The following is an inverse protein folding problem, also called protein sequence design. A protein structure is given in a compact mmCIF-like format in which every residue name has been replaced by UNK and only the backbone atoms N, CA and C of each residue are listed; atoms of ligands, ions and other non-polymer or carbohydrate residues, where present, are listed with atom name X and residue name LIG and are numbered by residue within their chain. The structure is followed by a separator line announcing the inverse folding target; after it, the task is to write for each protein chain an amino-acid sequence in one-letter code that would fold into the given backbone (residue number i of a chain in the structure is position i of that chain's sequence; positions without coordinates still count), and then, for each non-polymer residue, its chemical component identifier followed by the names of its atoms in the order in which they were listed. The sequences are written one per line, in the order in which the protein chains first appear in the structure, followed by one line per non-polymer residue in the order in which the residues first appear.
data_IF_117705178860
#
_entry.id   IF_117705178860
#
_cell.length_a   1.000
_cell.length_b   1.000
_cell.length_c   1.000
_cell.angle_alpha   90.00
_cell.angle_beta   90.00
_cell.angle_gamma   90.00
#
_symmetry.space_group_name_H-M   'P 1'
#
loop_
_entity.id
_entity.type
_entity.pdbx_description
1 polymer ?
#
# COMPACT_ATOMS: atom_id res chain seq x y z
N UNK A 1 -3.35 17.34 7.98
CA UNK A 1 -4.22 16.15 8.08
C UNK A 1 -5.12 16.97 7.14
N UNK A 2 -5.98 17.57 7.55
CA UNK A 2 -7.46 18.19 7.07
C UNK A 2 -7.54 18.78 5.78
N UNK A 3 -6.30 19.85 5.68
CA UNK A 3 -6.38 20.93 4.34
C UNK A 3 -5.45 20.21 3.66
N UNK A 4 -4.85 18.91 3.35
CA UNK A 4 -4.32 18.74 2.12
C UNK A 4 -4.48 17.48 1.97
N UNK A 5 -5.08 16.54 3.09
CA UNK A 5 -4.83 14.62 2.30
C UNK A 5 -6.72 14.77 2.53
N UNK A 6 -7.17 15.19 3.63
CA UNK A 6 -8.56 14.36 3.86
C UNK A 6 -9.50 14.68 2.66
N UNK A 7 -9.41 15.44 1.42
CA UNK A 7 -10.57 15.60 0.49
C UNK A 7 -10.11 14.56 -0.28
N UNK A 8 -9.07 13.96 -0.37
CA UNK A 8 -8.49 12.91 -1.55
C UNK A 8 -8.89 11.46 -0.50
N UNK A 9 -8.21 11.37 1.20
CA UNK A 9 -8.29 10.07 1.69
C UNK A 9 -9.35 9.48 3.23
N UNK A 10 -10.36 10.92 3.12
CA UNK A 10 -11.39 10.90 4.01
C UNK A 10 -10.40 11.38 5.32
N UNK A 11 -11.18 11.71 6.31
CA UNK A 11 -10.84 12.38 7.57
C UNK A 11 -10.07 11.46 9.00
N UNK A 12 -10.11 10.26 8.64
CA UNK A 12 -9.87 9.23 8.96
C UNK A 12 -8.91 8.00 8.08
N UNK A 13 -8.42 8.71 7.38
CA UNK A 13 -8.09 7.47 5.94
C UNK A 13 -8.52 6.44 5.73
N UNK A 14 -10.19 6.62 5.65
CA UNK A 14 -10.69 5.34 5.25
C UNK A 14 -11.25 5.77 3.80
N UNK A 15 -10.47 6.87 3.26
CA UNK A 15 -10.72 7.31 1.45
C UNK A 15 -12.25 7.69 1.24
N UNK A 16 -12.20 7.83 -0.46
CA UNK A 16 -13.67 7.98 -0.56
C UNK A 16 -14.07 6.77 -2.05
N UNK A 17 -15.24 6.93 -2.56
CA UNK A 17 -15.28 5.76 -3.93
C UNK A 17 -14.39 6.03 -4.77
N UNK A 18 -13.37 6.85 -4.77
CA UNK A 18 -12.32 6.63 -5.70
C UNK A 18 -10.92 5.89 -5.88
N UNK A 19 -10.67 6.62 -4.58
CA UNK A 19 -9.12 5.89 -3.96
C UNK A 19 -9.64 4.97 -2.99
N UNK A 20 -8.45 4.10 -3.12
CA UNK A 20 -8.31 2.56 -1.79
C UNK A 20 -8.21 3.57 -0.55
N UNK A 21 -8.51 2.75 0.26
CA UNK A 21 -8.36 3.49 2.08
C UNK A 21 -6.82 3.20 2.40
N UNK A 22 -6.51 3.75 2.92
CA UNK A 22 -5.42 3.86 3.90
C UNK A 22 -5.61 2.88 4.97
N UNK A 23 -6.34 3.23 5.77
CA UNK A 23 -6.70 2.62 7.23
C UNK A 23 -8.66 2.44 7.39
N UNK A 24 -8.74 1.73 8.12
CA UNK A 24 -9.84 0.77 7.99
C UNK A 24 -10.27 0.45 9.55
N UNK A 25 -9.25 0.68 10.45
CA UNK A 25 -9.11 -0.07 11.70
C UNK A 25 -8.81 -1.88 11.95
N UNK A 26 -8.95 -2.27 10.56
CA UNK A 26 -8.82 -3.59 10.42
C UNK A 26 -7.44 -4.60 10.67
N UNK A 27 -6.28 -4.25 11.38
CA UNK A 27 -5.50 -4.73 11.45
C UNK A 27 -5.41 -4.98 13.16
N UNK A 28 -5.18 -6.12 13.40
CA UNK A 28 -5.31 -6.82 14.91
C UNK A 28 -3.91 -6.41 15.65
N UNK A 29 -3.89 -6.71 16.93
CA UNK A 29 -2.72 -6.99 17.77
C UNK A 29 -1.83 -8.20 17.19
N UNK A 30 -2.60 -9.12 16.54
CA UNK A 30 -1.90 -10.00 15.79
C UNK A 30 -0.84 -10.38 14.83
N UNK A 31 -1.63 -9.22 13.66
CA UNK A 31 -1.04 -8.53 12.77
C UNK A 31 0.39 -7.96 12.98
N UNK A 32 0.20 -7.09 14.10
CA UNK A 32 1.28 -6.22 14.74
C UNK A 32 2.49 -7.60 15.33
N UNK A 33 2.23 -8.38 15.48
CA UNK A 33 2.92 -9.83 16.48
C UNK A 33 3.27 -10.11 15.63
N UNK A 34 2.73 -10.20 15.00
CA UNK A 34 3.60 -11.53 13.92
C UNK A 34 4.41 -11.05 12.74
N UNK A 35 3.94 -9.57 11.80
CA UNK A 35 4.32 -9.27 10.97
C UNK A 35 3.67 -9.73 9.48
N UNK A 36 2.40 -10.23 9.84
CA UNK A 36 1.87 -10.81 8.35
C UNK A 36 0.50 -10.55 8.77
N UNK A 37 -0.23 -9.73 7.83
CA UNK A 37 -1.82 -9.50 8.07
C UNK A 37 -2.67 -10.90 7.50
N UNK A 38 -3.08 -11.62 7.98
CA UNK A 38 -3.46 -13.05 7.48
C UNK A 38 -5.00 -12.32 6.54
N UNK A 39 -5.59 -11.33 7.26
CA UNK A 39 -6.74 -11.18 6.41
C UNK A 39 -6.40 -10.64 4.88
N UNK A 40 -5.14 -10.59 4.47
CA UNK A 40 -4.95 -9.78 2.85
C UNK A 40 -5.64 -10.91 1.91
N UNK A 41 -5.50 -12.30 2.29
CA UNK A 41 -5.97 -13.38 1.66
C UNK A 41 -7.17 -13.53 1.84
N UNK A 42 -8.10 -12.99 2.69
CA UNK A 42 -9.62 -12.72 2.67
C UNK A 42 -10.19 -12.31 1.74
N UNK A 43 -11.21 -12.87 0.29
CA UNK A 43 -12.05 -11.54 -0.82
C UNK A 43 -12.91 -11.23 0.08
N UNK A 44 -13.32 -10.99 1.28
CA UNK A 44 -14.39 -10.34 2.20
C UNK A 44 -14.13 -9.25 2.81
N UNK A 45 -12.41 -9.27 3.02
CA UNK A 45 -11.86 -8.12 3.43
C UNK A 45 -11.57 -6.98 2.84
N UNK A 46 -12.04 -5.64 2.93
CA UNK A 46 -11.50 -4.10 2.30
C UNK A 46 -10.29 -4.22 2.80
N UNK A 47 -9.05 -4.20 1.58
CA UNK A 47 -7.54 -4.09 1.85
C UNK A 47 -6.79 -2.84 1.40
N UNK A 48 -6.47 -2.51 2.73
CA UNK A 48 -5.94 -1.00 3.45
C UNK A 48 -4.70 -1.01 2.53
N UNK A 49 -4.26 0.61 2.51
CA UNK A 49 -2.87 0.61 2.24
C UNK A 49 -1.78 0.09 3.51
N UNK A 50 -2.32 0.51 4.80
CA UNK A 50 -1.20 -0.02 5.97
C UNK A 50 -0.98 -1.66 6.10
N UNK A 51 -2.10 -2.23 5.54
CA UNK A 51 -2.30 -3.75 6.07
C UNK A 51 -1.08 -4.07 4.86
N UNK A 52 -1.06 -3.43 3.62
CA UNK A 52 -0.40 -3.88 2.61
C UNK A 52 1.35 -3.86 2.81
N UNK A 53 1.50 -2.21 2.84
CA UNK A 53 2.49 -1.81 3.43
C UNK A 53 3.72 -2.76 4.00
N UNK A 54 5.31 -3.05 3.64
CA UNK A 54 5.87 -4.17 5.10
C UNK A 54 6.80 -2.73 5.23
N UNK A 55 7.22 -1.44 4.65
CA UNK A 55 8.12 -0.88 5.28
C UNK A 55 7.60 0.60 5.50
N UNK A 56 8.04 0.96 6.89
CA UNK A 56 7.70 2.56 7.02
C UNK A 56 8.74 3.31 6.32
N UNK A 57 9.99 2.89 5.66
CA UNK A 57 11.23 3.96 5.06
C UNK A 57 9.87 4.02 3.19
N UNK A 58 9.51 2.95 2.69
CA UNK A 58 8.27 2.91 1.55
C UNK A 58 7.53 4.28 1.84
N UNK A 59 6.54 3.58 3.25
CA UNK A 59 5.54 4.64 3.38
C UNK A 59 5.83 6.42 3.32
N UNK A 60 6.82 6.68 4.12
CA UNK A 60 7.53 8.00 4.27
C UNK A 60 7.94 8.57 2.90
N UNK A 61 8.88 7.70 2.58
CA UNK A 61 9.26 8.25 1.07
C UNK A 61 8.08 8.29 0.37
N UNK A 62 7.13 7.41 -0.17
CA UNK A 62 6.16 7.83 -0.96
C UNK A 62 5.02 9.11 -0.74
N UNK A 63 5.11 9.16 0.90
CA UNK A 63 4.22 10.38 1.48
C UNK A 63 5.11 11.66 0.72
N UNK A 64 6.42 11.77 0.85
CA UNK A 64 7.30 12.68 0.63
C UNK A 64 8.16 13.13 -0.74
N UNK A 65 7.96 11.84 -1.59
CA UNK A 65 7.54 12.18 -3.09
C UNK A 65 6.61 12.99 -3.61
N UNK A 66 5.53 11.76 -3.27
CA UNK A 66 4.12 11.91 -4.23
C UNK A 66 2.78 12.58 -3.34
N UNK A 67 3.05 12.93 -2.53
CA UNK A 67 2.05 13.36 -1.53
C UNK A 67 2.23 15.22 -1.26
N UNK A 68 1.44 15.71 -1.39
CA UNK A 68 0.04 15.57 -1.89
C UNK A 68 -0.04 15.18 -3.32
N UNK A 69 -0.96 15.15 -4.05
CA UNK A 69 -0.69 14.12 -5.24
C UNK A 69 -0.69 16.04 -5.93
N UNK A 70 -1.22 17.08 -5.62
CA UNK A 70 -2.06 18.23 -6.15
C UNK A 70 -0.65 18.94 -6.61
N UNK A 71 0.63 19.08 -5.61
CA UNK A 71 1.35 19.47 -5.28
C UNK A 71 2.89 18.52 -4.37
N UNK A 72 3.49 18.27 -5.08
CA UNK A 72 4.02 16.87 -4.67
C UNK A 72 5.70 17.44 -4.25
N UNK A 73 6.23 17.06 -3.04
CA UNK A 73 7.36 17.64 -2.43
C UNK A 73 7.57 18.94 -1.84
N UNK A 74 6.15 19.08 -1.83
CA UNK A 74 5.45 20.83 -0.94
C UNK A 74 5.74 20.56 0.70
N UNK A 75 5.95 19.10 1.28
CA UNK A 75 5.47 18.78 2.13
C UNK A 75 7.82 18.83 2.87
N UNK A 76 7.72 19.33 4.03
CA UNK A 76 8.71 19.17 5.45
C UNK A 76 9.06 18.35 5.64
N UNK A 77 10.23 17.53 5.65
CA UNK A 77 10.24 16.26 6.67
C UNK A 77 9.61 15.73 7.96
N UNK A 78 9.25 16.80 8.76
CA UNK A 78 8.87 16.88 10.08
C UNK A 78 7.83 16.59 9.87
N UNK A 79 6.85 17.36 8.63
CA UNK A 79 5.11 16.88 8.42
C UNK A 79 4.94 15.81 7.85
N UNK A 80 6.19 15.17 7.26
CA UNK A 80 6.22 13.92 6.82
C UNK A 80 6.07 12.74 7.84
N UNK A 81 6.85 13.23 9.01
CA UNK A 81 7.06 12.18 10.14
C UNK A 81 5.75 12.24 10.36
N UNK A 82 5.31 13.25 10.57
CA UNK A 82 3.99 13.81 11.24
C UNK A 82 2.51 13.35 10.64
N UNK A 83 2.41 12.96 9.56
CA UNK A 83 1.59 12.39 8.93
C UNK A 83 1.75 10.88 8.85
N UNK A 84 2.52 10.14 8.82
CA UNK A 84 3.39 8.81 8.93
C UNK A 84 2.39 8.74 10.34
N UNK A 85 3.65 9.00 11.68
CA UNK A 85 2.31 8.89 13.08
C UNK A 85 0.92 8.79 13.18
N UNK A 86 0.38 9.65 12.07
CA UNK A 86 -0.99 10.07 12.47
C UNK A 86 -1.83 8.79 11.80
N UNK A 87 -1.35 8.29 10.64
CA UNK A 87 -1.46 6.84 9.77
C UNK A 87 -1.16 5.68 10.91
N UNK A 88 -0.15 5.16 11.25
CA UNK A 88 0.04 4.91 12.07
C UNK A 88 -0.44 4.85 13.12
N UNK A 89 -1.13 5.75 14.11
CA UNK A 89 -1.72 5.70 14.72
C UNK A 89 -3.30 5.52 14.65
N UNK A 90 -3.98 5.95 13.68
CA UNK A 90 -5.50 5.17 12.75
C UNK A 90 -4.98 3.74 12.96
N UNK A 91 -4.04 2.80 12.39
CA UNK A 91 -3.96 1.58 12.62
C UNK A 91 -3.09 1.11 13.56
N UNK A 92 -3.99 1.67 14.58
CA UNK A 92 -3.45 1.31 16.35
C UNK A 92 -1.97 0.70 16.41
N UNK A 93 -0.83 1.30 15.46
CA UNK A 93 0.64 0.37 15.37
C UNK A 93 1.03 1.58 16.87
N UNK A 94 0.83 2.87 16.85
CA UNK A 94 1.39 3.51 18.24
C UNK A 94 0.16 4.59 18.99
N UNK A 95 0.83 4.70 20.02
CA UNK A 95 -0.33 5.82 20.52
C UNK A 95 -0.36 7.15 20.36
N UNK A 96 -1.92 7.57 20.72
CA UNK A 96 -1.82 9.03 20.31
C UNK A 96 -1.06 10.11 20.71
N UNK A 97 -0.35 9.77 21.52
CA UNK A 97 0.53 10.87 22.09
C UNK A 97 2.27 10.72 21.51
N UNK A 98 2.07 9.39 20.21
CA UNK A 98 3.59 8.66 20.10
C UNK A 98 3.96 10.16 18.83
N UNK A 99 5.65 10.46 19.34
CA UNK A 99 5.94 11.41 18.38
C UNK A 99 7.10 10.66 17.46
N UNK A 100 7.06 10.38 16.00
CA UNK A 100 7.72 9.68 15.11
C UNK A 100 8.99 10.98 14.49
N UNK A 101 10.34 10.09 14.35
CA UNK A 101 11.33 10.77 14.28
C UNK A 101 12.47 10.30 13.50
N UNK A 102 13.22 10.40 12.63
CA UNK A 102 14.75 9.67 12.09
C UNK A 102 15.17 8.75 13.35
N UNK A 103 15.16 9.18 14.43
CA UNK A 103 16.02 8.41 15.96
C UNK A 103 15.20 7.17 16.25
N UNK A 104 13.95 7.45 15.87
CA UNK A 104 12.62 5.89 16.21
C UNK A 104 12.31 5.17 15.08
N UNK A 105 11.74 5.76 14.26
CA UNK A 105 11.53 4.87 12.82
C UNK A 105 11.71 3.94 12.93
N UNK A 106 13.56 3.38 12.87
CA UNK A 106 13.57 2.02 12.90
C UNK A 106 12.86 1.14 13.94
N UNK A 107 12.64 1.29 15.26
CA UNK A 107 12.14 0.81 16.19
C UNK A 107 10.44 0.84 15.42
N UNK A 108 10.27 1.78 15.19
CA UNK A 108 8.37 1.08 14.50
C UNK A 108 8.46 0.52 13.58
N UNK A 109 9.69 0.09 12.62
CA UNK A 109 9.56 -0.55 11.67
C UNK A 109 9.20 -2.11 12.20
N UNK A 110 9.47 -2.63 13.21
CA UNK A 110 9.88 -4.22 13.80
C UNK A 110 8.10 -3.74 14.24
N UNK A 111 6.93 -2.67 14.68
CA UNK A 111 5.35 -3.12 14.80
C UNK A 111 4.93 -2.84 13.51
N UNK A 112 5.49 -2.78 12.24
CA UNK A 112 4.76 -2.71 10.91
C UNK A 112 3.68 -3.99 10.66
N UNK A 113 2.56 -4.16 10.34
CA UNK A 113 1.50 -5.04 10.57
C UNK A 113 2.47 -5.92 9.26
N UNK A 114 2.88 -6.02 8.24
CA UNK A 114 3.02 -6.83 7.66
C UNK A 114 4.03 -6.49 6.55
N UNK A 115 4.91 -6.35 8.08
CA UNK A 115 7.00 -5.97 8.35
C UNK A 115 7.73 -7.44 7.33
N UNK A 116 6.52 -8.80 7.39
CA UNK A 116 7.31 -9.88 7.23
C UNK A 116 6.32 -10.37 5.61
N UNK A 117 5.35 -9.56 5.17
CA UNK A 117 4.82 -9.79 3.74
C UNK A 117 5.73 -9.69 2.69
N UNK A 118 6.78 -9.42 2.74
CA UNK A 118 7.54 -9.12 1.53
C UNK A 118 8.39 -10.24 1.22
N UNK A 119 7.83 -10.81 -0.30
CA UNK A 119 8.43 -11.67 -0.37
C UNK A 119 9.39 -11.58 -1.59
N UNK A 120 10.79 -12.09 -2.03
CA UNK A 120 11.71 -12.11 -2.78
C UNK A 120 11.70 -13.39 -3.39
N UNK A 121 11.23 -14.68 -3.17
CA UNK A 121 11.02 -16.01 -4.14
C UNK A 121 9.44 -15.81 -4.85
N UNK A 122 10.16 -15.09 -5.71
CA UNK A 122 8.87 -14.91 -6.85
C UNK A 122 9.31 -15.45 -7.67
N UNK A 123 10.46 -15.44 -8.31
CA UNK A 123 11.10 -16.23 -9.56
C UNK A 123 11.15 -14.90 -10.35
N UNK A 124 10.93 -13.58 -10.76
CA UNK A 124 10.98 -12.72 -11.22
C UNK A 124 12.28 -12.05 -11.52
N UNK A 125 13.34 -12.39 -10.65
CA UNK A 125 14.75 -11.90 -10.72
C UNK A 125 15.50 -12.96 -11.42
N UNK A 126 15.13 -14.24 -11.31
CA UNK A 126 15.54 -16.12 -12.24
C UNK A 126 15.35 -15.32 -13.45
N UNK A 127 16.30 -15.45 -14.10
CA UNK A 127 16.83 -15.25 -15.96
C UNK A 127 16.31 -16.65 -16.39
N UNK A 128 16.59 -17.53 -15.70
CA UNK A 128 16.50 -18.96 -16.26
C UNK A 128 15.06 -19.53 -15.91
N UNK A 129 14.18 -19.52 -16.87
CA UNK A 129 12.59 -19.55 -16.86
C UNK A 129 11.64 -18.82 -16.21
N UNK A 130 11.89 -17.92 -16.42
CA UNK A 130 11.33 -16.81 -15.65
C UNK A 130 10.18 -15.90 -17.18
N UNK A 131 9.27 -16.15 -17.02
CA UNK A 131 8.55 -15.89 -18.32
C UNK A 131 8.58 -14.43 -18.80
N UNK A 132 8.94 -13.21 -18.54
CA UNK A 132 8.90 -12.38 -18.16
C UNK A 132 10.50 -11.58 -19.03
N UNK A 133 11.18 -12.56 -19.01
CA UNK A 133 12.56 -12.15 -19.54
C UNK A 133 12.38 -13.18 -20.84
N UNK A 134 11.92 -13.74 -21.24
CA UNK A 134 11.64 -14.54 -22.18
C UNK A 134 10.70 -14.00 -23.52
N UNK A 135 11.34 -12.50 -24.13
CA UNK A 135 10.80 -11.86 -25.00
C UNK A 135 10.52 -12.22 -26.12
N UNK A 136 10.21 -11.61 -26.91
CA UNK A 136 9.99 -12.37 -28.78
C UNK A 136 11.12 -11.34 -29.31
N UNK A 137 11.64 -11.76 -30.48
CA UNK A 137 12.45 -10.86 -31.22
C UNK A 137 11.44 -10.13 -32.24
N UNK A 138 10.59 -10.34 -31.85
CA UNK A 138 9.55 -9.74 -33.40
C UNK A 138 9.30 -8.35 -32.50
N UNK A 139 9.42 -7.17 -33.46
CA UNK A 139 9.01 -5.97 -33.34
C UNK A 139 9.00 -5.24 -34.13
N UNK A 140 7.67 -5.83 -35.04
CA UNK A 140 7.26 -5.21 -35.72
C UNK A 140 6.17 -6.55 -36.58
N UNK A 141 5.02 -6.38 -37.10
CA UNK A 141 4.22 -6.90 -37.81
C UNK A 141 4.14 -8.80 -37.21
N UNK A 142 4.04 -8.81 -36.12
CA UNK A 142 4.27 -10.28 -35.36
C UNK A 142 2.63 -11.10 -35.43
N UNK A 143 2.79 -12.07 -35.98
CA UNK A 143 1.61 -12.74 -36.09
C UNK A 143 1.44 -13.64 -34.78
N UNK A 144 1.10 -12.59 -33.50
CA UNK A 144 0.42 -12.99 -32.33
C UNK A 144 -0.68 -13.55 -31.59
N UNK A 145 -1.05 -14.67 -31.75
CA UNK A 145 -2.32 -15.01 -31.19
C UNK A 145 -1.90 -15.04 -29.88
N UNK A 146 -3.06 -13.53 -29.72
CA UNK A 146 -3.01 -13.62 -27.99
C UNK A 146 -3.86 -14.10 -27.62
N UNK A 147 -3.36 -15.01 -26.66
CA UNK A 147 -4.43 -15.53 -25.49
C UNK A 147 -4.64 -15.56 -23.85
N UNK A 148 -5.58 -14.76 -23.42
CA UNK A 148 -5.57 -14.51 -22.24
C UNK A 148 -5.19 -15.57 -21.47
N UNK A 149 -4.39 -15.86 -20.51
CA UNK A 149 -3.72 -17.19 -20.00
C UNK A 149 -4.10 -17.56 -18.66
N UNK A 150 -4.83 -15.94 -17.82
CA UNK A 150 -5.05 -15.85 -16.61
C UNK A 150 -6.16 -14.26 -16.45
N UNK A 151 -6.98 -14.07 -15.37
CA UNK A 151 -7.63 -13.14 -15.06
C UNK A 151 -7.49 -12.96 -13.63
N UNK A 152 -7.42 -11.51 -13.13
CA UNK A 152 -7.64 -11.40 -11.82
C UNK A 152 -9.22 -11.83 -10.81
N UNK A 153 -8.07 -12.86 -9.79
CA UNK A 153 -9.09 -13.29 -8.93
C UNK A 153 -10.04 -12.28 -8.47
N UNK A 154 -11.52 -12.85 -8.32
CA UNK A 154 -12.61 -11.67 -8.46
C UNK A 154 -12.68 -10.85 -7.05
N UNK A 155 -11.90 -11.05 -6.03
CA UNK A 155 -11.43 -10.59 -4.58
C UNK A 155 -9.89 -8.99 -4.95
N UNK A 156 -9.61 -9.42 -6.34
CA UNK A 156 -8.78 -8.02 -6.37
C UNK A 156 -9.19 -7.17 -7.63
N UNK A 157 -10.41 -7.56 -8.25
CA UNK A 157 -11.33 -6.97 -9.19
C UNK A 157 -12.23 -5.73 -8.73
N UNK A 158 -12.62 -5.67 -7.28
CA UNK A 158 -13.17 -4.63 -6.54
C UNK A 158 -12.36 -3.74 -5.56
N UNK A 159 -11.78 -3.73 -5.88
CA UNK A 159 -11.01 -3.05 -4.73
C UNK A 159 -10.81 -1.83 -3.97
N UNK A 160 -11.65 -0.98 -4.96
CA UNK A 160 -12.16 0.36 -4.78
C UNK A 160 -13.47 0.50 -5.05
N UNK A 161 -14.26 -0.64 -4.86
CA UNK A 161 -15.91 -0.29 -5.26
C UNK A 161 -16.05 -0.56 -6.62
N UNK A 162 -17.91 -0.28 -7.31
CA UNK A 162 -17.51 -0.08 -8.20
C UNK A 162 -17.74 1.32 -9.36
N UNK A 163 -17.25 1.68 -10.26
CA UNK A 163 -16.49 2.69 -10.64
C UNK A 163 -17.84 3.43 -11.47
N UNK A 164 -19.41 2.40 -12.35
CA UNK A 164 -20.25 2.07 -12.93
C UNK A 164 -21.19 2.43 -12.17
N UNK A 165 -21.09 2.86 -10.45
CA UNK A 165 -22.28 3.71 -9.80
C UNK A 165 -21.96 4.55 -9.40
N UNK A 166 -21.05 5.66 -9.92
CA UNK A 166 -20.09 6.80 -9.67
C UNK A 166 -20.53 7.92 -10.51
N UNK A 167 -21.76 7.56 -11.49
CA UNK A 167 -21.70 8.61 -12.56
C UNK A 167 -23.16 8.56 -12.17
#
# INVERSE_FOLDING_TARGET
WLAQCASCHGDFGDSNEIFAPLVLGNITERDIATGRVASLTDSAVTRTTLMKVPTLSTLWDYIYRAMPWNAPKSLSPDEVYALVAYLLNLGHVVDDDFVLSDTNIAEIQARMPNRNGMSLDHGLWSVSGAPDVTGSSCTADCDVAITVTSSLPAYAMNAHGNLAEQV
#
